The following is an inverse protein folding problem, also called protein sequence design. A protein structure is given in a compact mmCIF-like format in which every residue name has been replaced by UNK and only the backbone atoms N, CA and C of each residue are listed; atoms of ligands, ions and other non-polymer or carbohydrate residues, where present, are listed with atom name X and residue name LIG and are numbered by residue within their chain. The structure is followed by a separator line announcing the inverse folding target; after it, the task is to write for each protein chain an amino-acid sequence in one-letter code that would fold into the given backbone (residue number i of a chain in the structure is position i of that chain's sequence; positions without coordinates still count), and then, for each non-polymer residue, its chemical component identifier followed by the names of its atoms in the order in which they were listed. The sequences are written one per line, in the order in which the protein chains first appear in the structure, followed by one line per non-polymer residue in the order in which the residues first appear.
data_IF_017683492494
#
_entry.id   IF_017683492494
#
_cell.length_a   1.000
_cell.length_b   1.000
_cell.length_c   1.000
_cell.angle_alpha   90.00
_cell.angle_beta   90.00
_cell.angle_gamma   90.00
#
_symmetry.space_group_name_H-M   'P 1'
#
loop_
_entity.id
_entity.type
_entity.pdbx_description
1 polymer ?
#
# COMPACT_ATOMS: atom_id res chain seq x y z
N UNK A 1 0.37 20.08 -7.71
CA UNK A 1 0.76 18.63 -8.21
C UNK A 1 1.38 17.91 -7.64
N UNK A 2 2.96 18.42 -7.76
CA UNK A 2 4.09 17.62 -7.42
C UNK A 2 3.98 17.84 -5.88
N UNK A 3 2.90 18.29 -5.13
CA UNK A 3 2.15 18.37 -3.75
C UNK A 3 1.71 16.93 -3.06
N UNK A 4 0.50 16.60 -4.21
CA UNK A 4 0.21 15.65 -3.72
C UNK A 4 1.16 13.66 -3.90
N UNK A 5 1.80 13.94 -4.36
CA UNK A 5 2.57 13.20 -5.34
C UNK A 5 3.92 12.93 -3.80
N UNK A 6 4.17 14.39 -3.15
CA UNK A 6 4.94 14.43 -1.59
C UNK A 6 4.31 13.71 -0.91
N UNK A 7 3.08 14.25 -0.56
CA UNK A 7 2.37 13.93 0.66
C UNK A 7 1.65 12.26 0.52
N UNK A 8 1.69 11.64 -0.76
CA UNK A 8 1.02 10.28 -0.58
C UNK A 8 2.27 9.56 -0.32
N UNK A 9 3.73 9.74 -0.61
CA UNK A 9 5.27 8.76 -1.13
C UNK A 9 5.69 9.12 0.71
N UNK A 10 5.27 9.98 1.13
CA UNK A 10 5.55 10.25 2.74
C UNK A 10 4.87 9.73 3.43
N UNK A 11 3.27 9.85 3.56
CA UNK A 11 2.24 8.87 3.82
C UNK A 11 2.56 7.57 4.06
N UNK A 12 2.86 7.38 2.46
CA UNK A 12 3.10 5.35 2.64
C UNK A 12 4.79 4.93 3.17
N UNK A 13 5.60 6.09 3.44
CA UNK A 13 7.13 5.58 4.28
C UNK A 13 6.74 6.04 5.96
N UNK A 14 6.02 6.97 6.20
CA UNK A 14 5.23 6.62 7.55
C UNK A 14 4.45 5.57 8.18
N UNK A 15 4.17 4.92 7.08
CA UNK A 15 3.05 4.14 7.44
C UNK A 15 3.65 2.72 7.25
N UNK A 16 4.56 2.48 6.77
CA UNK A 16 5.74 1.55 6.37
C UNK A 16 6.60 1.65 8.01
N UNK A 17 6.91 2.52 8.63
CA UNK A 17 7.72 2.75 9.69
C UNK A 17 7.05 2.70 10.86
N UNK A 18 5.87 3.09 11.06
CA UNK A 18 4.43 2.95 11.97
C UNK A 18 4.71 0.95 12.21
N UNK A 19 4.73 0.38 11.16
CA UNK A 19 4.26 -1.26 10.96
C UNK A 19 5.48 -1.76 11.43
N UNK A 20 6.81 -1.29 10.63
CA UNK A 20 7.91 -1.74 11.50
C UNK A 20 7.81 -1.65 12.78
N UNK A 21 8.41 -0.84 13.38
CA UNK A 21 7.53 0.21 14.78
C UNK A 21 6.37 -1.34 15.86
N UNK A 22 5.49 -1.12 14.94
CA UNK A 22 4.31 -1.83 15.08
C UNK A 22 4.46 -3.60 15.87
N UNK A 23 5.39 -4.18 14.70
CA UNK A 23 6.01 -5.42 14.52
C UNK A 23 7.55 -5.78 15.89
N UNK A 24 7.88 -5.19 16.02
CA UNK A 24 8.95 -4.46 17.06
C UNK A 24 8.17 -5.10 18.29
N UNK A 25 6.98 -4.11 18.39
CA UNK A 25 6.04 -4.68 20.35
C UNK A 25 5.99 -5.78 20.43
N UNK A 26 5.93 -6.64 19.39
CA UNK A 26 4.86 -7.88 19.44
C UNK A 26 5.95 -8.53 20.36
N UNK A 27 7.08 -9.04 20.11
CA UNK A 27 8.38 -9.37 20.58
C UNK A 27 8.34 -9.13 22.29
N UNK A 28 8.14 -8.06 22.56
CA UNK A 28 8.08 -7.49 23.17
C UNK A 28 6.51 -7.65 24.40
N UNK A 29 5.61 -7.87 23.67
CA UNK A 29 4.68 -8.47 24.47
C UNK A 29 4.56 -9.96 25.06
N UNK A 30 5.21 -10.47 24.19
CA UNK A 30 5.52 -11.98 24.03
C UNK A 30 6.94 -12.00 25.45
N UNK A 31 7.54 -10.94 25.86
CA UNK A 31 8.67 -11.30 26.53
C UNK A 31 7.68 -11.04 28.22
N UNK A 32 6.73 -10.06 28.34
CA UNK A 32 5.90 -9.60 29.05
C UNK A 32 5.35 -10.94 29.37
N UNK A 33 4.46 -11.37 28.43
CA UNK A 33 3.47 -12.87 28.99
C UNK A 33 4.47 -13.95 29.03
N UNK A 34 5.35 -14.68 28.66
CA UNK A 34 6.63 -15.28 29.18
C UNK A 34 6.71 -14.94 31.20
N UNK A 35 7.15 -13.65 31.35
CA UNK A 35 7.15 -13.27 33.02
C UNK A 35 6.35 -13.57 33.65
N UNK A 36 4.95 -12.64 33.35
CA UNK A 36 3.93 -13.43 33.90
C UNK A 36 3.51 -14.56 33.93
N UNK A 37 3.89 -15.25 32.88
CA UNK A 37 3.44 -16.67 33.29
C UNK A 37 3.74 -17.43 34.61
N UNK A 38 5.06 -17.15 34.70
CA UNK A 38 5.98 -17.33 35.91
C UNK A 38 5.46 -17.41 37.63
N UNK A 39 4.64 -16.26 37.77
CA UNK A 39 3.58 -15.35 38.96
C UNK A 39 2.14 -16.49 39.16
N UNK A 40 1.51 -17.40 38.13
CA UNK A 40 0.55 -17.32 38.24
C UNK A 40 0.14 -19.00 39.09
N UNK A 41 0.13 -19.35 40.42
CA UNK A 41 -0.33 -20.62 41.21
C UNK A 41 -1.65 -21.21 41.22
N UNK A 42 -2.66 -19.83 40.34
CA UNK A 42 -3.96 -20.76 40.31
C UNK A 42 -4.73 -20.81 38.96
N UNK A 43 -5.40 -22.39 39.24
CA UNK A 43 -5.66 -22.66 37.85
C UNK A 43 -6.78 -21.99 37.52
N UNK A 44 -7.76 -21.54 38.37
CA UNK A 44 -8.96 -20.66 37.65
C UNK A 44 -8.44 -19.14 37.03
N UNK A 45 -7.40 -18.79 37.44
CA UNK A 45 -7.20 -17.39 36.68
C UNK A 45 -5.96 -17.73 35.54
N UNK A 46 -5.95 -18.99 35.56
CA UNK A 46 -5.01 -18.92 34.31
C UNK A 46 -6.00 -19.58 32.67
N UNK A 47 -7.51 -20.11 33.37
CA UNK A 47 -8.29 -20.54 32.16
C UNK A 47 -8.31 -18.62 31.58
N UNK A 48 -9.07 -18.03 32.46
CA UNK A 48 -9.46 -16.29 31.76
C UNK A 48 -8.08 -15.83 31.34
N UNK A 49 -7.47 -15.58 32.18
CA UNK A 49 -6.16 -14.93 31.32
C UNK A 49 -5.74 -15.53 30.19
N UNK A 50 -5.69 -16.48 29.61
CA UNK A 50 -5.94 -17.20 28.43
C UNK A 50 -6.50 -17.19 27.77
N UNK A 51 -7.94 -16.91 27.51
CA UNK A 51 -8.38 -16.47 26.93
C UNK A 51 -8.48 -14.65 26.03
N UNK A 52 -7.96 -14.30 27.38
CA UNK A 52 -8.12 -12.56 27.38
C UNK A 52 -6.31 -12.60 26.31
N UNK A 53 -5.81 -13.35 26.32
CA UNK A 53 -3.90 -13.81 25.70
C UNK A 53 -4.99 -14.22 24.38
N UNK A 54 -5.39 -15.09 23.89
CA UNK A 54 -6.03 -15.75 22.69
C UNK A 54 -6.37 -14.46 21.65
N UNK A 55 -7.63 -13.87 23.06
CA UNK A 55 -8.33 -12.76 21.83
C UNK A 55 -7.45 -11.72 21.52
N UNK A 56 -6.66 -11.84 22.22
CA UNK A 56 -5.76 -9.95 21.81
C UNK A 56 -4.80 -11.05 20.54
N UNK A 57 -4.34 -11.90 20.54
CA UNK A 57 -3.04 -12.45 19.52
C UNK A 57 -4.00 -12.48 18.47
N UNK A 58 -5.40 -12.38 18.82
CA UNK A 58 -6.52 -12.72 17.27
C UNK A 58 -6.43 -11.47 16.53
N UNK A 59 -6.94 -10.39 17.77
CA UNK A 59 -6.98 -8.85 17.48
C UNK A 59 -5.82 -8.40 17.13
N UNK A 60 -4.36 -8.76 17.14
CA UNK A 60 -3.53 -8.43 16.56
C UNK A 60 -2.86 -8.94 15.05
N UNK A 61 -3.40 -10.43 14.87
CA UNK A 61 -3.30 -10.88 13.77
C UNK A 61 -4.45 -10.48 12.83
N UNK A 62 -5.73 -10.01 12.97
CA UNK A 62 -6.75 -8.81 12.56
C UNK A 62 -6.00 -7.84 11.99
N UNK A 63 -5.37 -7.20 12.77
CA UNK A 63 -4.57 -5.97 12.85
C UNK A 63 -3.40 -5.84 11.99
N UNK A 64 -2.77 -6.65 11.55
CA UNK A 64 -1.42 -7.40 10.76
C UNK A 64 -2.27 -7.13 9.11
N UNK A 65 -3.50 -8.18 9.28
CA UNK A 65 -4.78 -8.51 7.84
C UNK A 65 -4.92 -7.11 7.55
N UNK A 66 -5.94 -6.45 8.26
CA UNK A 66 -5.89 -5.23 8.07
C UNK A 66 -5.06 -4.16 7.34
N UNK A 67 -4.12 -4.05 8.23
CA UNK A 67 -2.85 -3.49 7.86
C UNK A 67 -2.05 -3.63 6.29
N UNK A 68 -2.27 -4.61 6.17
CA UNK A 68 -1.80 -5.47 4.49
C UNK A 68 -2.92 -4.99 3.77
N UNK A 69 -4.26 -5.06 4.22
CA UNK A 69 -5.28 -4.58 2.96
C UNK A 69 -5.39 -2.98 2.67
N UNK A 70 -4.59 -2.32 3.68
CA UNK A 70 -4.29 -0.64 3.25
C UNK A 70 -3.67 -0.42 1.88
N UNK A 71 -3.19 -1.11 1.79
CA UNK A 71 -2.26 -1.16 0.39
C UNK A 71 -3.03 -1.35 -0.99
N UNK A 72 -3.73 -2.29 -0.88
CA UNK A 72 -5.04 -2.12 -1.64
C UNK A 72 -5.89 -1.10 -1.49
N UNK A 73 -6.44 -1.12 -0.74
CA UNK A 73 -7.26 0.64 -0.69
C UNK A 73 -6.27 1.74 -1.12
N UNK A 74 -5.29 1.90 -0.91
CA UNK A 74 -4.39 3.14 -1.44
C UNK A 74 -4.29 2.84 -2.93
N UNK A 75 -4.01 1.80 -3.60
CA UNK A 75 -3.96 1.19 -4.86
C UNK A 75 -5.94 1.51 -5.58
N UNK A 76 -6.67 0.89 -5.00
CA UNK A 76 -7.97 1.22 -5.35
C UNK A 76 -8.38 2.82 -5.65
N UNK A 77 -8.08 3.06 -4.40
CA UNK A 77 -8.51 4.68 -4.59
C UNK A 77 -7.55 5.32 -5.24
N UNK A 78 -6.19 5.48 -5.65
CA UNK A 78 -5.86 5.75 -6.64
C UNK A 78 -6.05 5.60 -7.98
N UNK A 79 -6.50 3.86 -8.21
CA UNK A 79 -7.16 3.70 -10.04
C UNK A 79 -8.76 4.52 -9.68
N UNK A 80 -9.29 4.57 -8.56
CA UNK A 80 -10.69 5.22 -8.81
C UNK A 80 -10.66 6.55 -8.87
N UNK A 81 -9.41 7.09 -8.45
CA UNK A 81 -9.64 8.59 -8.74
C UNK A 81 -9.14 8.77 -10.18
N UNK A 82 -8.34 8.13 -10.71
CA UNK A 82 -8.09 8.49 -12.00
C UNK A 82 -9.09 7.97 -13.04
N UNK A 83 -9.73 6.50 -12.32
CA UNK A 83 -10.99 6.60 -13.85
C UNK A 83 -11.91 7.27 -13.64
N UNK A 84 -12.43 8.08 -12.24
CA UNK A 84 -13.69 9.05 -12.20
C UNK A 84 -13.21 10.55 -12.42
N UNK A 85 -12.16 10.79 -12.89
CA UNK A 85 -11.71 12.47 -13.10
C UNK A 85 -12.77 12.77 -14.16
N UNK A 86 -13.04 12.18 -15.22
CA UNK A 86 -14.13 13.10 -16.22
C UNK A 86 -15.78 12.73 -15.77
N UNK A 87 -15.76 11.55 -14.20
CA UNK A 87 -17.31 11.88 -13.99
C UNK A 87 -17.12 12.30 -12.23
N UNK A 88 -15.96 12.92 -11.52
CA UNK A 88 -16.03 14.05 -10.55
C UNK A 88 -16.47 15.45 -11.31
N UNK A 89 -16.58 15.51 -12.17
CA UNK A 89 -17.26 16.88 -12.87
C UNK A 89 -18.27 16.92 -13.08
N UNK A 90 -18.91 15.76 -13.20
CA UNK A 90 -20.45 15.81 -13.71
C UNK A 90 -21.45 14.83 -12.90
N UNK A 91 -21.12 13.89 -12.15
CA UNK A 91 -22.11 12.66 -12.00
C UNK A 91 -21.85 12.08 -10.21
N UNK A 92 -22.98 12.91 -9.66
CA UNK A 92 -23.09 12.19 -8.03
C UNK A 92 -23.99 10.47 -8.59
N UNK A 93 -23.21 9.75 -8.67
CA UNK A 93 -23.95 8.53 -8.43
C UNK A 93 -22.78 7.10 -8.08
N UNK A 94 -23.56 6.62 -7.24
CA UNK A 94 -22.88 4.89 -6.27
C UNK A 94 -22.78 3.67 -7.12
N UNK A 95 -22.02 2.80 -6.72
CA UNK A 95 -22.39 0.95 -7.18
C UNK A 95 -21.46 0.49 -7.61
N UNK A 96 -20.27 1.35 -8.46
CA UNK A 96 -19.51 0.09 -8.83
C UNK A 96 -18.00 -0.46 -8.08
N UNK A 97 -18.08 -0.22 -6.95
CA UNK A 97 -16.92 -0.26 -6.26
C UNK A 97 -16.41 -2.14 -5.86
N UNK A 98 -17.52 -2.52 -5.77
CA UNK A 98 -17.24 -4.41 -5.33
C UNK A 98 -16.86 -5.13 -6.55
N UNK A 99 -17.40 -5.40 -7.53
CA UNK A 99 -16.81 -6.05 -8.43
C UNK A 99 -15.90 -5.96 -9.84
N UNK A 100 -15.63 -4.35 -9.62
CA UNK A 100 -14.52 -3.87 -10.62
C UNK A 100 -13.59 -4.25 -10.11
N UNK A 101 -13.07 -4.62 -8.85
CA UNK A 101 -11.79 -4.86 -8.51
C UNK A 101 -10.79 -6.06 -8.61
N UNK A 102 -11.35 -7.15 -8.91
CA UNK A 102 -10.64 -8.48 -9.19
C UNK A 102 -10.58 -8.18 -10.25
N UNK A 103 -11.12 -8.10 -11.65
CA UNK A 103 -11.41 -8.30 -12.94
C UNK A 103 -10.13 -7.17 -13.36
N UNK A 104 -10.02 -5.58 -12.48
CA UNK A 104 -9.39 -4.82 -12.98
C UNK A 104 -8.24 -4.43 -13.14
N UNK A 105 -7.60 -5.72 -11.76
CA UNK A 105 -6.42 -5.78 -11.66
C UNK A 105 -5.59 -6.50 -12.45
N UNK A 106 -6.11 -7.36 -13.27
CA UNK A 106 -5.48 -8.49 -14.17
C UNK A 106 -5.34 -7.15 -15.20
N UNK A 107 -5.96 -6.41 -15.54
CA UNK A 107 -6.09 -5.67 -16.99
C UNK A 107 -5.40 -4.26 -16.58
N UNK A 108 -4.95 -3.67 -15.34
CA UNK A 108 -4.82 -2.79 -14.81
C UNK A 108 -3.47 -1.74 -16.07
N UNK A 109 -2.66 -2.79 -16.47
CA UNK A 109 -1.68 -2.28 -17.30
C UNK A 109 -2.00 -1.71 -18.98
N UNK A 110 -3.40 -2.64 -18.99
CA UNK A 110 -3.53 -2.85 -20.55
C UNK A 110 -4.77 -1.35 -20.65
N UNK A 111 -5.23 -0.94 -19.43
CA UNK A 111 -6.24 -0.31 -19.00
C UNK A 111 -5.43 1.10 -19.30
N UNK A 112 -4.45 1.36 -18.54
CA UNK A 112 -3.50 2.31 -18.42
C UNK A 112 -2.99 2.84 -20.03
N UNK A 113 -2.17 1.84 -20.69
CA UNK A 113 -1.84 1.95 -22.06
C UNK A 113 -3.19 2.62 -22.92
N UNK A 114 -4.46 2.05 -22.85
CA UNK A 114 -5.21 2.59 -23.76
C UNK A 114 -5.59 4.21 -23.15
N UNK A 115 -5.68 4.16 -22.00
CA UNK A 115 -6.00 6.30 -21.72
C UNK A 115 -4.84 7.00 -22.08
N UNK A 116 -4.05 6.16 -22.00
CA UNK A 116 -2.45 7.01 -22.68
C UNK A 116 -2.46 7.41 -23.71
N UNK A 117 -3.09 6.52 -24.92
CA UNK A 117 -3.94 7.19 -26.32
C UNK A 117 -4.60 8.11 -26.55
N UNK A 118 -5.53 8.34 -25.20
CA UNK A 118 -6.68 9.01 -25.79
C UNK A 118 -6.88 10.27 -24.95
N UNK A 119 -5.64 10.63 -23.97
CA UNK A 119 -5.09 11.69 -23.27
C UNK A 119 -4.99 12.39 -24.39
N UNK A 120 -6.27 13.73 -23.95
CA UNK A 120 -6.05 14.67 -25.05
C UNK A 120 -5.08 15.94 -24.70
N UNK A 121 -5.03 16.42 -23.60
CA UNK A 121 -4.30 16.98 -23.00
C UNK A 121 -2.45 16.53 -22.48
N UNK A 122 -1.61 17.66 -22.70
CA UNK A 122 -0.32 17.33 -22.28
C UNK A 122 -0.12 16.97 -20.75
N UNK A 123 -0.96 17.60 -19.79
CA UNK A 123 -0.74 17.43 -18.61
C UNK A 123 -1.57 15.90 -18.38
N UNK A 124 -2.63 15.73 -18.72
CA UNK A 124 -3.32 14.38 -18.34
C UNK A 124 -2.57 13.24 -18.84
N UNK A 125 -1.75 13.21 -19.91
CA UNK A 125 -0.25 12.20 -20.60
C UNK A 125 0.66 12.45 -19.40
N UNK A 126 1.25 13.15 -18.74
CA UNK A 126 2.48 13.74 -17.68
C UNK A 126 1.59 12.61 -16.66
N UNK A 127 0.45 13.05 -16.18
CA UNK A 127 -0.21 12.31 -14.76
C UNK A 127 -0.48 10.67 -14.85
N UNK A 128 -1.15 10.25 -16.30
CA UNK A 128 -1.42 9.45 -16.28
C UNK A 128 0.10 8.33 -16.68
N UNK A 129 1.36 8.64 -17.24
CA UNK A 129 2.89 8.44 -17.01
C UNK A 129 3.22 8.47 -15.83
N UNK A 130 2.99 9.16 -14.92
CA UNK A 130 3.81 9.06 -13.14
C UNK A 130 2.33 7.95 -12.40
N UNK A 131 1.31 8.05 -12.90
CA UNK A 131 0.49 6.70 -12.21
C UNK A 131 0.87 5.54 -12.67
N UNK A 132 1.35 5.33 -14.13
CA UNK A 132 1.92 4.05 -14.19
C UNK A 132 3.12 3.56 -13.79
N UNK A 133 4.18 4.42 -13.85
CA UNK A 133 5.36 4.39 -12.97
C UNK A 133 5.01 4.09 -11.45
N UNK A 134 4.22 4.74 -10.97
CA UNK A 134 4.27 4.26 -9.61
C UNK A 134 3.40 3.10 -9.34
N UNK A 135 2.31 2.49 -10.10
CA UNK A 135 1.88 1.36 -10.10
C UNK A 135 2.85 0.24 -10.84
N UNK A 136 3.96 0.46 -11.79
CA UNK A 136 4.51 -0.26 -11.77
C UNK A 136 5.29 -1.02 -10.55
N UNK A 137 5.89 -0.03 -9.70
CA UNK A 137 6.71 -0.02 -8.25
C UNK A 137 5.69 -0.61 -7.62
N UNK A 138 4.38 -0.06 -7.31
CA UNK A 138 3.58 -1.16 -6.19
C UNK A 138 2.89 -2.09 -6.78
N UNK A 139 3.39 -2.81 -7.88
CA UNK A 139 2.89 -4.07 -8.25
C UNK A 139 3.51 -5.60 -7.56
N UNK A 140 4.50 -4.86 -7.59
CA UNK A 140 5.15 -6.05 -6.59
C UNK A 140 5.15 -6.17 -5.06
N UNK A 141 4.86 -5.35 -4.73
CA UNK A 141 4.57 -4.99 -3.46
C UNK A 141 3.33 -5.85 -3.12
N UNK A 142 2.71 -5.54 -3.72
CA UNK A 142 1.23 -5.79 -3.35
C UNK A 142 0.87 -7.72 -3.59
N UNK A 143 1.73 -8.02 -4.92
CA UNK A 143 1.84 -9.63 -5.48
C UNK A 143 2.40 -9.78 -3.64
N UNK A 144 3.63 -9.73 -3.40
CA UNK A 144 4.30 -10.25 -2.58
C UNK A 144 3.53 -10.17 -1.27
N UNK A 145 2.51 -9.20 -1.08
CA UNK A 145 1.40 -9.25 0.15
C UNK A 145 0.75 -10.11 0.02
N UNK A 146 -0.02 -10.29 -1.27
CA UNK A 146 -1.15 -11.11 -1.49
C UNK A 146 -0.65 -12.70 -0.90
N UNK A 147 0.58 -12.79 -1.53
CA UNK A 147 1.46 -14.25 -1.18
C UNK A 147 1.83 -14.64 0.37
N UNK A 148 2.24 -13.09 1.44
CA UNK A 148 2.21 -13.63 2.25
C UNK A 148 1.08 -13.60 3.29
N UNK A 149 -0.31 -12.86 2.48
CA UNK A 149 -1.91 -13.08 2.74
C UNK A 149 -1.99 -14.30 2.65
N UNK A 150 -2.00 -15.63 2.01
CA UNK A 150 -2.52 -16.44 1.36
C UNK A 150 -1.94 -17.53 2.76
N UNK A 151 -0.29 -17.27 2.57
CA UNK A 151 0.95 -17.88 3.67
C UNK A 151 0.71 -18.10 4.75
N UNK A 152 -0.15 -16.95 5.49
CA UNK A 152 -0.52 -16.76 6.37
C UNK A 152 -2.09 -17.57 7.46
N UNK A 153 -2.72 -17.28 6.27
CA UNK A 153 -4.25 -17.90 6.16
C UNK A 153 -4.63 -19.13 6.66
N UNK A 154 -3.78 -20.14 6.78
CA UNK A 154 -3.51 -21.26 7.58
C UNK A 154 -3.82 -21.13 9.37
N UNK A 155 -2.36 -20.47 9.74
CA UNK A 155 -2.24 -19.88 10.96
C UNK A 155 -3.71 -19.68 11.62
N UNK A 156 -4.76 -18.75 10.92
CA UNK A 156 -5.89 -18.40 11.34
C UNK A 156 -6.70 -19.36 11.91
N UNK A 157 -6.20 -20.30 11.07
CA UNK A 157 -7.51 -22.07 11.49
C UNK A 157 -6.69 -22.54 12.43
N UNK A 158 -5.42 -22.24 13.32
CA UNK A 158 -4.27 -23.29 14.26
C UNK A 158 -5.16 -22.10 15.54
N UNK A 159 -5.39 -20.83 15.08
CA UNK A 159 -5.50 -19.79 16.09
C UNK A 159 -7.24 -20.45 16.71
N UNK A 160 -7.80 -20.58 15.75
CA UNK A 160 -9.39 -20.67 15.72
C UNK A 160 -9.35 -22.50 16.22
N UNK A 161 -8.67 -23.05 16.18
CA UNK A 161 -9.11 -24.08 16.71
C UNK A 161 -8.75 -24.51 17.79
N UNK A 162 -7.27 -23.79 18.29
CA UNK A 162 -6.75 -23.78 20.04
C UNK A 162 -7.72 -22.55 20.90
N UNK A 163 -8.65 -22.33 20.06
CA UNK A 163 -9.53 -21.38 21.15
C UNK A 163 -10.89 -22.07 21.16
N UNK A 164 -11.36 -22.64 19.91
CA UNK A 164 -12.70 -23.18 20.31
C UNK A 164 -12.50 -25.00 20.56
N UNK A 165 -11.17 -25.82 20.55
CA UNK A 165 -11.19 -27.02 20.79
C UNK A 165 -10.40 -27.57 21.90
N UNK A 166 -10.07 -28.24 22.99
CA UNK A 166 -9.80 -28.84 23.59
C UNK A 166 -7.90 -28.66 23.18
N UNK A 167 -7.08 -28.12 23.72
CA UNK A 167 -5.98 -27.99 23.47
C UNK A 167 -5.24 -28.75 24.12
N UNK A 168 -4.43 -29.75 23.24
CA UNK A 168 -3.36 -30.80 23.05
C UNK A 168 -1.91 -29.85 23.14
N UNK A 169 -0.96 -30.27 24.22
CA UNK A 169 0.35 -30.23 23.86
C UNK A 169 0.50 -30.05 22.83
N UNK A 170 0.78 -30.89 21.90
CA UNK A 170 0.74 -30.76 20.21
C UNK A 170 0.11 -29.52 19.56
N UNK A 171 -1.11 -29.04 19.23
CA UNK A 171 -1.81 -27.90 19.11
C UNK A 171 -0.85 -26.50 19.90
N UNK A 172 -0.78 -26.57 21.17
CA UNK A 172 -0.22 -25.79 21.55
C UNK A 172 1.26 -25.41 20.90
N UNK A 173 1.93 -26.35 21.08
CA UNK A 173 3.22 -25.81 20.76
C UNK A 173 3.28 -25.55 18.89
N UNK A 174 2.61 -25.95 18.27
CA UNK A 174 2.20 -26.20 16.57
C UNK A 174 1.66 -24.61 16.33
N UNK A 175 0.98 -23.79 17.59
CA UNK A 175 0.08 -22.54 17.79
C UNK A 175 1.53 -21.46 17.88
N UNK A 176 2.06 -21.85 18.46
CA UNK A 176 3.83 -20.95 19.45
C UNK A 176 4.57 -21.03 18.03
N UNK A 177 4.73 -21.77 17.68
CA UNK A 177 5.52 -22.01 16.04
C UNK A 177 4.77 -21.51 15.29
N UNK A 178 4.03 -21.03 15.07
CA UNK A 178 3.24 -20.69 13.73
C UNK A 178 3.31 -19.25 13.91
N UNK A 179 2.56 -18.82 14.63
CA UNK A 179 2.98 -17.67 15.14
C UNK A 179 4.21 -16.99 15.11
N UNK A 180 5.41 -17.88 15.94
CA UNK A 180 6.34 -17.23 15.48
C UNK A 180 6.76 -16.91 14.24
N UNK A 181 7.01 -17.88 13.28
CA UNK A 181 6.64 -17.97 11.27
C UNK A 181 6.04 -16.87 10.95
N UNK A 182 4.47 -16.65 11.75
CA UNK A 182 4.33 -15.33 10.83
C UNK A 182 4.28 -14.08 11.31
N UNK A 183 4.79 -13.49 12.64
CA UNK A 183 5.38 -12.68 12.99
C UNK A 183 6.98 -12.69 11.80
N UNK A 184 8.15 -13.58 11.58
CA UNK A 184 9.39 -13.35 10.79
C UNK A 184 8.67 -13.06 9.51
N UNK A 185 7.54 -13.45 8.98
CA UNK A 185 7.11 -13.69 7.33
C UNK A 185 6.57 -12.29 7.37
N UNK A 186 5.85 -11.51 8.41
CA UNK A 186 5.43 -10.21 8.21
C UNK A 186 6.79 -9.24 8.39
N UNK A 187 7.84 -9.28 9.20
CA UNK A 187 8.97 -8.99 9.41
C UNK A 187 9.55 -8.80 8.21
N UNK A 188 9.52 -10.03 7.77
CA UNK A 188 10.37 -9.73 6.29
C UNK A 188 9.61 -9.37 5.28
N UNK A 189 8.65 -9.33 4.89
CA UNK A 189 7.50 -8.22 4.25
C UNK A 189 7.87 -6.83 4.27
N UNK A 190 7.82 -6.66 5.55
CA UNK A 190 7.90 -5.04 6.00
C UNK A 190 9.21 -4.75 5.68
N UNK A 191 10.52 -5.53 5.56
CA UNK A 191 11.63 -5.07 5.59
C UNK A 191 11.79 -5.00 4.02
N UNK A 192 11.59 -6.00 3.27
CA UNK A 192 10.86 -6.08 1.15
C UNK A 192 10.42 -4.63 0.98
N UNK A 193 9.33 -4.80 1.44
CA UNK A 193 8.22 -3.50 1.04
C UNK A 193 9.03 -2.23 1.18
N UNK A 194 9.67 -1.87 2.43
CA UNK A 194 10.12 -0.79 2.97
C UNK A 194 11.11 -0.10 1.83
N UNK A 195 12.59 -1.36 1.74
CA UNK A 195 13.86 -1.39 1.33
C UNK A 195 13.28 -1.19 -0.48
N UNK A 196 12.54 -2.23 -1.07
CA UNK A 196 12.16 -2.04 -2.63
C UNK A 196 11.48 -0.39 -2.40
N UNK A 197 10.39 -0.20 -1.90
CA UNK A 197 10.04 1.18 -2.35
C UNK A 197 11.20 2.15 -2.35
N UNK A 198 11.63 2.26 -1.03
CA UNK A 198 13.05 3.20 -0.50
C UNK A 198 13.57 3.01 -2.13
N UNK A 199 14.28 2.20 -2.86
CA UNK A 199 15.52 2.15 -4.15
C UNK A 199 14.49 2.68 -5.36
N UNK A 200 13.09 1.98 -5.52
CA UNK A 200 12.42 2.69 -6.24
C UNK A 200 12.21 4.08 -6.20
N UNK A 201 11.75 4.68 -5.34
CA UNK A 201 11.34 5.74 -5.32
C UNK A 201 13.00 6.68 -5.50
N UNK A 202 13.78 6.00 -4.94
CA UNK A 202 15.54 7.04 -5.20
C UNK A 202 15.22 7.71 -3.70
N UNK A 203 16.40 8.08 -2.78
CA UNK A 203 16.48 8.82 -1.68
C UNK A 203 16.09 10.33 -2.20
N UNK A 204 15.19 10.89 -1.57
CA UNK A 204 14.97 12.32 -1.76
C UNK A 204 15.69 13.36 -2.50
N UNK A 205 16.63 13.00 -2.92
CA UNK A 205 17.97 13.74 -3.18
C UNK A 205 18.23 13.71 -4.75
N UNK A 206 17.38 12.60 -5.86
CA UNK A 206 17.34 12.91 -7.21
C UNK A 206 15.84 13.61 -7.68
N UNK A 207 15.39 14.70 -7.12
CA UNK A 207 14.97 15.19 -7.69
C UNK A 207 15.80 15.89 -8.62
N UNK A 208 16.07 15.40 -9.63
CA UNK A 208 16.88 16.56 -10.89
C UNK A 208 15.34 17.32 -10.87
N UNK A 209 15.80 18.63 -10.03
CA UNK A 209 15.22 19.78 -10.55
C UNK A 209 15.22 19.89 -12.09
N UNK A 210 14.03 19.26 -12.81
CA UNK A 210 14.04 19.74 -14.37
C UNK A 210 14.21 21.36 -13.76
N UNK A 211 15.84 22.07 -14.05
CA UNK A 211 15.81 23.43 -14.55
C UNK A 211 14.82 23.44 -15.93
N UNK A 212 13.24 23.98 -15.25
CA UNK A 212 12.59 24.73 -16.10
C UNK A 212 13.62 25.64 -16.62
N UNK A 213 14.47 25.26 -17.70
CA UNK A 213 15.24 26.21 -18.55
C UNK A 213 13.59 27.21 -18.72
N UNK A 214 13.57 28.33 -17.82
CA UNK A 214 12.81 29.45 -18.08
C UNK A 214 12.87 29.36 -19.81
N UNK A 215 11.99 28.96 -20.94
CA UNK A 215 11.49 28.98 -22.12
C UNK A 215 11.61 29.85 -22.12
N UNK A 216 13.01 30.86 -22.49
CA UNK A 216 13.36 32.01 -23.26
C UNK A 216 12.07 33.24 -23.12
N UNK A 217 12.23 34.38 -22.13
CA UNK A 217 11.09 35.30 -21.52
C UNK A 217 9.97 35.46 -22.58
N UNK A 218 8.75 35.22 -21.74
CA UNK A 218 7.37 34.53 -22.79
C UNK A 218 7.00 35.80 -24.23
N UNK A 219 7.57 37.18 -23.53
CA UNK A 219 7.65 38.34 -24.30
C UNK A 219 8.60 37.81 -25.94
N UNK A 220 9.26 37.33 -25.80
CA UNK A 220 10.57 36.93 -26.86
C UNK A 220 9.98 35.68 -27.79
N UNK A 221 9.22 34.81 -26.99
CA UNK A 221 8.57 33.68 -27.50
C UNK A 221 7.36 33.93 -28.17
N UNK A 222 6.44 34.97 -27.49
CA UNK A 222 5.22 35.62 -28.23
C UNK A 222 5.55 36.05 -29.35
N UNK A 223 6.63 37.32 -29.42
CA UNK A 223 7.00 37.81 -30.57
C UNK A 223 7.13 37.38 -31.88
N UNK A 224 8.42 36.15 -31.28
CA UNK A 224 8.70 35.43 -32.41
C UNK A 224 7.69 34.70 -33.52
N UNK A 225 6.84 34.07 -32.61
CA UNK A 225 5.61 33.26 -33.21
C UNK A 225 4.14 34.31 -33.40
N UNK A 226 3.98 35.50 -32.95
CA UNK A 226 3.64 36.52 -34.00
C UNK A 226 3.84 37.47 -34.99
N UNK A 227 5.88 37.34 -35.14
CA UNK A 227 6.41 38.03 -36.22
C UNK A 227 6.29 36.89 -37.37
N UNK A 228 6.38 35.41 -36.81
CA UNK A 228 6.11 34.27 -37.98
C UNK A 228 4.53 34.40 -38.50
N UNK A 229 3.68 34.36 -37.91
CA UNK A 229 2.30 34.50 -38.42
C UNK A 229 1.69 36.13 -39.44
N UNK A 230 2.73 36.74 -38.85
CA UNK A 230 2.54 37.99 -40.03
C UNK A 230 3.37 38.21 -41.11
N UNK A 231 4.40 37.46 -40.97
CA UNK A 231 4.99 36.75 -42.81
C UNK A 231 4.03 35.88 -43.64
N UNK A 232 3.58 35.25 -42.71
CA UNK A 232 2.86 34.18 -43.33
C UNK A 232 1.60 34.59 -44.25
N UNK A 233 0.59 35.64 -43.57
CA UNK A 233 -0.39 36.69 -43.64
C UNK A 233 0.01 37.39 -44.91
N UNK A 234 1.47 37.91 -44.82
CA UNK A 234 1.51 38.48 -46.03
C UNK A 234 2.20 38.19 -47.22
N UNK A 235 1.94 36.93 -47.49
CA UNK A 235 2.15 35.77 -49.00
C UNK A 235 1.22 35.18 -49.20
N UNK A 236 0.08 35.66 -48.84
CA UNK A 236 -1.25 35.36 -49.24
C UNK A 236 -1.87 36.66 -49.84
#
# INVERSE_FOLDING_TARGET
MQTYHKSFRQTFLYLNLMFNLSALCHPAAEFIEHYLWKECSSIYYCNIRLSILLAMSYIDFLSVYFMQLKFFILAFERLYAFRRRSVYEHLENRISAKIIGTVVFKNIGRILKYYRRKSQTLTESFEIKQTENINKIMWPVLKAGTILATTLSPAGLIIIHQAFCRSTVFWSSLYYTTMNLNYVLVALYAFFSTTYVYYNFGILGKTTLYKVEVLKDVTTVTAEHFSTLRAQWKSQ
#
